data_IF_532502884237
#
_entry.id   IF_532502884237
#
_cell.length_a   1.000
_cell.length_b   1.000
_cell.length_c   1.000
_cell.angle_alpha   90.00
_cell.angle_beta   90.00
_cell.angle_gamma   90.00
#
_symmetry.space_group_name_H-M   'P 1'
#
loop_
_entity.id
_entity.type
_entity.pdbx_description
1 polymer ?
#
# COMPACT_ATOMS: atom_id res chain seq x y z
N UNK A 1 -20.31 16.38 4.05
CA UNK A 1 -20.48 15.75 2.81
C UNK A 1 -19.60 16.15 1.65
N UNK A 2 -19.70 17.17 1.65
CA UNK A 2 -18.75 17.50 0.42
C UNK A 2 -17.19 16.90 1.09
N UNK A 3 -16.74 17.39 1.86
CA UNK A 3 -15.48 17.14 2.10
C UNK A 3 -15.12 15.87 2.51
N UNK A 4 -15.97 15.16 2.63
CA UNK A 4 -15.44 13.79 2.80
C UNK A 4 -15.50 13.39 1.18
N UNK A 5 -16.50 13.53 0.08
CA UNK A 5 -16.51 13.01 -1.61
C UNK A 5 -15.03 13.75 -1.72
N UNK A 6 -14.97 14.94 -1.41
CA UNK A 6 -13.26 15.62 -2.19
C UNK A 6 -12.38 14.50 -1.14
N UNK A 7 -12.47 14.25 -0.16
CA UNK A 7 -11.21 13.28 0.14
C UNK A 7 -11.04 12.06 -0.54
N UNK A 8 -12.34 11.89 -0.89
CA UNK A 8 -12.23 10.35 -1.03
C UNK A 8 -11.82 10.17 -2.80
N UNK A 9 -11.99 11.36 -3.45
CA UNK A 9 -11.45 11.30 -4.92
C UNK A 9 -10.15 11.69 -4.96
N UNK A 10 -9.45 12.75 -3.67
CA UNK A 10 -7.94 12.58 -3.80
C UNK A 10 -7.73 11.22 -3.43
N UNK A 11 -7.94 10.92 -2.55
CA UNK A 11 -7.63 9.11 -2.51
C UNK A 11 -7.51 8.35 -3.43
N UNK A 12 -8.42 8.67 -4.60
CA UNK A 12 -8.53 7.37 -5.16
C UNK A 12 -7.10 8.18 -6.35
N UNK A 13 -7.31 9.57 -6.85
CA UNK A 13 -6.49 10.42 -7.47
C UNK A 13 -4.99 9.15 -7.15
N UNK A 14 -4.51 9.37 -5.64
CA UNK A 14 -3.61 9.66 -5.14
C UNK A 14 -3.01 7.64 -5.48
N UNK A 15 -4.22 6.77 -4.68
CA UNK A 15 -4.10 5.64 -5.34
C UNK A 15 -3.26 5.01 -7.12
N UNK A 16 -4.30 6.00 -8.11
CA UNK A 16 -3.81 5.70 -9.23
C UNK A 16 -2.74 6.03 -9.56
N UNK A 17 -1.90 7.42 -9.21
CA UNK A 17 -0.70 7.56 -9.20
C UNK A 17 0.37 6.85 -8.82
N UNK A 18 0.00 6.46 -7.76
CA UNK A 18 0.93 5.62 -6.75
C UNK A 18 0.80 4.02 -7.79
N UNK A 19 0.00 3.62 -8.48
CA UNK A 19 0.10 2.63 -9.03
C UNK A 19 0.62 2.71 -10.37
N UNK A 20 0.43 3.51 -11.24
CA UNK A 20 0.82 4.38 -12.31
C UNK A 20 2.44 4.76 -12.38
N UNK A 21 3.15 4.53 -10.89
CA UNK A 21 3.92 4.83 -10.32
C UNK A 21 5.11 3.46 -10.08
N UNK A 22 4.41 2.75 -10.23
CA UNK A 22 4.74 1.14 -9.61
C UNK A 22 5.16 0.68 -10.91
N UNK A 23 3.99 1.28 -12.18
CA UNK A 23 3.63 0.03 -13.33
C UNK A 23 5.48 0.72 -14.12
N UNK A 24 5.75 1.79 -13.53
CA UNK A 24 6.48 2.43 -14.37
C UNK A 24 8.08 1.71 -13.67
N UNK A 25 7.78 1.64 -12.85
CA UNK A 25 9.16 0.95 -11.97
C UNK A 25 9.11 -1.01 -12.38
N UNK A 26 8.16 -1.25 -13.09
CA UNK A 26 8.13 -2.70 -13.85
C UNK A 26 7.54 -3.65 -12.36
N UNK A 27 6.36 -2.95 -11.07
CA UNK A 27 5.94 -3.64 -10.48
C UNK A 27 4.16 -3.96 -11.31
N UNK A 28 3.70 -5.01 -10.99
CA UNK A 28 2.85 -5.59 -11.50
C UNK A 28 1.65 -5.41 -10.16
N UNK A 29 0.23 -4.48 -10.60
CA UNK A 29 -0.56 -4.27 -9.82
C UNK A 29 -1.27 -5.16 -9.94
N UNK A 30 -1.70 -6.13 -9.00
CA UNK A 30 -2.36 -7.28 -8.34
C UNK A 30 -3.77 -7.07 -8.32
N UNK A 31 -3.77 -6.17 -6.70
CA UNK A 31 -5.03 -5.85 -6.86
C UNK A 31 -5.18 -4.13 -5.99
N UNK A 32 -6.78 -3.11 -6.14
CA UNK A 32 -6.43 -1.94 -5.58
C UNK A 32 -7.61 -1.90 -4.55
N UNK A 33 -7.17 -1.43 -3.59
CA UNK A 33 -8.45 -1.31 -2.54
C UNK A 33 -9.25 -2.15 -1.77
N UNK A 34 -8.48 -3.29 -1.33
CA UNK A 34 -8.54 -4.58 -1.01
C UNK A 34 -9.37 -4.41 0.80
N UNK A 35 -10.39 -4.65 0.69
CA UNK A 35 -10.95 -4.74 1.63
C UNK A 35 -11.66 -6.24 2.36
N UNK A 36 -11.00 -6.36 3.93
CA UNK A 36 -11.54 -7.54 4.29
C UNK A 36 -11.91 -7.00 5.55
N UNK A 37 -12.36 -7.68 6.44
CA UNK A 37 -12.66 -8.32 7.87
C UNK A 37 -12.02 -6.87 9.07
N UNK A 38 -10.55 -7.40 8.69
CA UNK A 38 -9.44 -7.15 9.45
C UNK A 38 -8.99 -5.77 9.07
N UNK A 39 -9.03 -5.11 7.93
CA UNK A 39 -8.93 -3.95 7.78
C UNK A 39 -8.72 -3.97 6.18
N UNK A 40 -8.19 -2.86 5.15
CA UNK A 40 -7.86 -2.48 4.31
C UNK A 40 -6.66 -2.00 3.50
N UNK A 41 -6.31 -2.30 2.58
CA UNK A 41 -4.84 -2.14 2.36
C UNK A 41 -5.04 -1.78 0.23
N UNK A 42 -4.55 -0.14 0.41
CA UNK A 42 -5.37 0.45 -0.57
C UNK A 42 -4.34 -0.08 -2.28
N UNK A 43 -3.30 -0.92 -2.02
CA UNK A 43 -2.51 -1.37 -3.15
C UNK A 43 -2.44 -2.86 -3.03
N UNK A 44 -1.86 -3.71 -3.79
CA UNK A 44 -1.68 -4.89 -3.96
C UNK A 44 -0.63 -5.18 -4.73
N UNK A 45 0.97 -5.20 -4.98
CA UNK A 45 1.60 -5.28 -6.06
C UNK A 45 2.67 -6.42 -6.31
N UNK A 46 2.82 -6.98 -7.24
CA UNK A 46 4.39 -7.78 -7.16
C UNK A 46 5.59 -7.24 -8.06
N UNK A 47 6.70 -6.95 -7.06
CA UNK A 47 7.84 -6.63 -7.61
C UNK A 47 8.22 -7.83 -8.68
N UNK A 48 9.38 -7.03 -9.10
CA UNK A 48 9.59 -7.47 -10.55
C UNK A 48 10.49 -8.39 -9.89
N UNK A 49 10.41 -9.97 -10.23
CA UNK A 49 11.22 -10.91 -9.55
C UNK A 49 11.39 -10.82 -8.27
N UNK A 50 10.37 -10.05 -7.59
CA UNK A 50 10.37 -10.23 -6.00
C UNK A 50 9.17 -10.53 -5.37
N UNK A 51 9.13 -10.16 -3.76
CA UNK A 51 7.82 -10.36 -3.24
C UNK A 51 6.66 -9.64 -3.56
N UNK A 52 5.33 -9.73 -2.77
CA UNK A 52 4.40 -9.34 -3.02
C UNK A 52 4.27 -8.34 -1.92
N UNK A 53 4.12 -7.03 -2.28
CA UNK A 53 4.08 -6.03 -1.55
C UNK A 53 2.37 -5.19 -1.62
N UNK A 54 2.49 -5.14 -0.33
CA UNK A 54 1.40 -4.47 0.76
C UNK A 54 1.66 -3.23 1.15
N UNK A 55 0.80 -2.26 -0.22
CA UNK A 55 1.25 -0.67 -0.34
C UNK A 55 -0.07 0.40 0.81
N UNK A 56 0.47 1.26 1.12
CA UNK A 56 -0.42 1.97 1.94
C UNK A 56 0.03 3.53 1.12
N UNK A 57 -1.14 3.81 0.94
CA UNK A 57 -0.54 5.27 0.16
C UNK A 57 -1.36 6.68 1.33
N UNK A 58 -0.21 7.61 1.22
CA UNK A 58 -0.31 7.99 2.28
C UNK A 58 -0.05 9.57 1.28
N UNK A 59 -0.88 10.37 1.80
CA UNK A 59 -0.81 12.14 1.03
C UNK A 59 -0.24 12.70 1.70
N UNK A 60 1.11 13.28 0.84
CA UNK A 60 1.83 14.40 1.39
C UNK A 60 2.13 14.35 2.49
N UNK A 61 3.47 14.34 2.91
CA UNK A 61 4.10 13.72 3.44
C UNK A 61 4.54 14.84 4.52
N UNK A 62 4.50 15.09 5.63
CA UNK A 62 5.07 15.65 6.62
C UNK A 62 5.59 14.69 7.94
N UNK A 63 5.50 13.17 7.55
CA UNK A 63 5.96 12.11 8.12
C UNK A 63 7.45 12.71 8.34
N UNK A 64 8.25 12.13 9.37
CA UNK A 64 9.57 12.44 9.14
C UNK A 64 9.83 11.36 8.50
N UNK A 65 9.49 10.38 9.14
CA UNK A 65 9.77 9.10 8.60
C UNK A 65 8.30 8.07 7.63
N UNK A 66 8.49 7.29 6.68
CA UNK A 66 7.46 6.50 6.49
C UNK A 66 6.62 5.73 7.24
N UNK A 67 7.44 5.07 8.00
CA UNK A 67 7.35 3.92 9.35
C UNK A 67 6.12 4.99 10.29
N UNK A 68 6.84 6.22 10.61
CA UNK A 68 6.29 6.60 11.65
C UNK A 68 4.82 7.66 11.04
N UNK A 69 4.14 7.55 9.91
CA UNK A 69 3.22 7.89 9.01
C UNK A 69 2.03 6.62 8.95
N UNK A 70 2.20 5.54 10.31
CA UNK A 70 1.59 4.44 9.69
C UNK A 70 1.47 3.80 11.11
N UNK A 71 0.49 3.89 11.81
CA UNK A 71 0.51 3.98 13.67
C UNK A 71 0.47 2.51 13.73
N UNK A 72 0.93 1.93 14.96
CA UNK A 72 1.03 0.55 15.10
C UNK A 72 0.04 0.06 14.99
N UNK A 73 -1.19 0.46 15.36
CA UNK A 73 -2.64 -0.30 15.17
C UNK A 73 -2.73 -0.32 13.85
N UNK A 74 -2.46 0.66 13.13
CA UNK A 74 -3.21 0.72 11.50
C UNK A 74 -2.07 -0.69 10.70
N UNK A 75 -0.57 -0.90 11.24
CA UNK A 75 0.08 -1.40 10.68
C UNK A 75 -0.78 -2.95 10.97
N UNK A 76 -0.67 -2.98 12.38
CA UNK A 76 -1.39 -4.61 13.04
C UNK A 76 -2.52 -5.04 11.57
N UNK A 77 -3.72 -4.06 11.42
CA UNK A 77 -4.64 -4.33 10.91
C UNK A 77 -4.23 -4.41 9.41
N UNK A 78 -3.15 -3.80 8.75
CA UNK A 78 -2.84 -4.28 7.27
C UNK A 78 -1.87 -5.19 6.93
N UNK A 79 -1.43 -5.76 8.05
CA UNK A 79 -0.66 -7.46 8.17
C UNK A 79 -1.66 -8.42 8.59
N UNK A 80 -2.43 -8.11 9.05
CA UNK A 80 -3.57 -9.20 9.21
C UNK A 80 -4.58 -9.56 7.77
N UNK A 81 -4.98 -8.31 7.07
CA UNK A 81 -5.69 -7.99 5.99
C UNK A 81 -4.58 -8.54 4.80
N UNK A 82 -3.08 -8.45 4.74
CA UNK A 82 -2.23 -8.64 3.85
C UNK A 82 -2.50 -10.64 4.32
N UNK A 83 -2.36 -11.42 5.28
CA UNK A 83 -2.30 -12.56 5.72
C UNK A 83 -3.76 -13.02 5.02
N UNK A 84 -4.76 -12.54 5.35
CA UNK A 84 -6.46 -12.96 4.75
C UNK A 84 -5.84 -12.92 3.41
N UNK A 85 -5.39 -12.05 2.51
CA UNK A 85 -5.30 -11.58 1.16
C UNK A 85 -4.47 -13.37 0.42
N UNK A 86 -3.39 -13.32 1.17
CA UNK A 86 -2.19 -14.42 0.84
C UNK A 86 -2.67 -15.65 1.19
N UNK A 87 -3.79 -15.76 2.01
CA UNK A 87 -4.52 -17.41 2.53
C UNK A 87 -4.76 -18.20 1.11
N UNK A 88 -5.93 -17.01 1.06
CA UNK A 88 -6.51 -17.27 -1.00
C UNK A 88 -5.33 -18.18 -2.08
N UNK A 89 -4.39 -17.22 -1.45
CA UNK A 89 -3.52 -17.63 -2.93
C UNK A 89 -2.06 -17.76 -2.62
N UNK A 90 -1.64 -19.20 -2.54
CA UNK A 90 -0.80 -20.20 -2.51
C UNK A 90 0.19 -19.64 -3.65
N UNK A 91 0.02 -19.32 -4.42
CA UNK A 91 1.59 -19.01 -6.04
C UNK A 91 1.72 -17.88 -5.52
N UNK A 92 1.16 -16.78 -4.15
CA UNK A 92 1.46 -15.26 -3.90
C UNK A 92 2.20 -15.83 -3.07
N UNK A 93 1.76 -16.39 -2.03
CA UNK A 93 2.63 -16.72 -0.88
C UNK A 93 4.07 -17.01 -0.98
N UNK A 94 4.12 -17.81 -1.49
CA UNK A 94 5.55 -18.26 -1.67
C UNK A 94 6.56 -17.27 -2.44
N UNK A 95 6.33 -15.66 -3.14
CA UNK A 95 7.09 -15.10 -3.17
C UNK A 95 7.59 -14.22 -2.17
N UNK A 96 7.07 -14.49 -0.91
CA UNK A 96 7.38 -13.59 0.16
C UNK A 96 6.21 -12.13 0.08
N UNK A 97 6.43 -11.83 1.09
CA UNK A 97 6.08 -10.39 0.95
C UNK A 97 6.59 -8.99 1.60
N UNK A 98 6.08 -7.91 1.54
CA UNK A 98 6.87 -6.68 2.05
C UNK A 98 5.82 -5.81 2.24
N UNK A 99 5.77 -4.52 2.85
CA UNK A 99 5.10 -3.71 3.38
C UNK A 99 5.68 -2.19 3.20
N UNK A 100 4.80 -1.50 2.15
CA UNK A 100 5.63 -0.36 1.55
C UNK A 100 4.44 0.62 1.56
N UNK A 101 4.81 2.07 1.79
CA UNK A 101 4.39 3.27 2.14
C UNK A 101 5.17 3.70 0.79
N UNK A 102 3.77 4.16 -0.18
CA UNK A 102 4.41 5.63 -1.22
C UNK A 102 3.56 7.27 -0.74
N UNK A 103 3.95 7.81 -0.67
CA UNK A 103 3.80 9.39 -0.46
C UNK A 103 3.62 9.96 -1.47
N UNK A 104 2.30 10.62 -2.06
CA UNK A 104 2.19 11.57 -2.80
C UNK A 104 1.93 12.87 -1.99
N UNK A 105 1.96 13.85 -3.13
CA UNK A 105 2.95 15.06 -2.50
C UNK A 105 2.28 15.88 -4.00
N UNK A 106 1.58 16.96 -3.47
CA UNK A 106 1.50 17.45 -4.56
C UNK A 106 2.80 18.47 -5.53
N UNK A 107 2.64 18.22 -7.00
CA UNK A 107 4.08 18.99 -7.62
C UNK A 107 5.26 18.41 -7.39
N UNK A 108 5.37 17.03 -7.05
CA UNK A 108 6.02 16.24 -6.57
C UNK A 108 6.14 15.02 -7.02
N UNK A 109 7.36 13.98 -7.76
CA UNK A 109 7.03 12.75 -7.61
C UNK A 109 7.18 12.02 -6.63
N UNK A 110 6.11 10.87 -6.86
CA UNK A 110 6.14 9.87 -5.70
C UNK A 110 6.64 9.57 -5.03
N UNK A 111 6.87 9.23 -4.03
CA UNK A 111 8.36 8.23 -2.81
C UNK A 111 7.90 6.95 -2.85
N UNK A 112 8.33 6.64 -2.55
CA UNK A 112 8.40 5.12 -3.00
C UNK A 112 9.29 4.83 -1.58
N UNK A 113 8.59 4.05 -0.22
CA UNK A 113 9.66 3.91 0.84
C UNK A 113 9.01 2.19 0.81
N UNK A 114 10.26 1.20 0.57
CA UNK A 114 10.54 -0.30 0.84
C UNK A 114 10.26 -0.73 1.84
N UNK A 115 9.75 -1.87 2.47
CA UNK A 115 9.76 -2.71 3.29
C UNK A 115 10.21 -1.71 5.00
N UNK A 116 9.18 -0.69 5.04
CA UNK A 116 8.89 0.05 6.28
C UNK A 116 8.71 -0.57 7.12
N UNK A 117 7.84 -1.40 7.41
CA UNK A 117 8.01 -2.22 8.86
C UNK A 117 7.72 -3.72 8.18
N UNK A 118 8.35 -4.70 9.27
CA UNK A 118 8.02 -5.75 9.52
C UNK A 118 6.30 -6.83 10.34
N UNK A 119 6.54 -8.13 9.95
CA UNK A 119 5.46 -8.25 10.26
C UNK A 119 5.14 -9.94 10.15
N UNK A 120 4.68 -11.08 11.39
CA UNK A 120 5.22 -12.24 10.96
C UNK A 120 3.31 -12.74 10.74
N UNK A 121 2.99 -14.10 10.56
CA UNK A 121 1.86 -14.52 10.42
C UNK A 121 1.78 -15.75 10.56
#
# INVERSE_FOLDING_TARGET
MRNREAAERRGRAGESLAALWLRLKGYRILARRVKTHAGEIDLVAAAPFGPVCFIEVKARGQARSAAESVMATQQARIARAASLYLAGRPHLSRRGFRFDIIAIAPYALPVHHRDVWQAEF
#
